data_IF_453113361834
#
_entry.id   IF_453113361834
#
_cell.length_a   1.000
_cell.length_b   1.000
_cell.length_c   1.000
_cell.angle_alpha   90.00
_cell.angle_beta   90.00
_cell.angle_gamma   90.00
#
_symmetry.space_group_name_H-M   'P 1'
#
loop_
_entity.id
_entity.type
_entity.pdbx_description
1 polymer ?
#
# COMPACT_ATOMS: atom_id res chain seq x y z
N UNK A 1 -8.82 -4.78 -22.53
CA UNK A 1 -7.70 -3.48 -22.66
C UNK A 1 -6.48 -3.71 -21.64
N UNK A 2 -5.56 -3.68 -21.06
CA UNK A 2 -4.66 -3.51 -19.83
C UNK A 2 -4.30 -1.96 -19.44
N UNK A 3 -4.78 -1.51 -17.92
CA UNK A 3 -4.54 -0.49 -17.95
C UNK A 3 -3.67 -0.44 -16.48
N UNK A 4 -2.74 0.23 -15.94
CA UNK A 4 -2.07 0.56 -15.20
C UNK A 4 -1.72 1.30 -14.53
N UNK A 5 -1.60 1.72 -12.78
CA UNK A 5 -1.62 2.82 -11.83
C UNK A 5 -0.88 2.58 -11.36
N UNK A 6 0.14 3.75 -11.36
CA UNK A 6 1.08 3.66 -10.86
C UNK A 6 1.37 4.50 -9.42
N UNK A 7 2.01 4.98 -8.74
CA UNK A 7 2.43 5.72 -7.57
C UNK A 7 2.55 7.11 -7.97
N UNK A 8 1.52 7.74 -7.65
CA UNK A 8 1.72 9.44 -7.94
C UNK A 8 2.56 10.18 -7.16
N UNK A 9 3.97 10.62 -7.84
CA UNK A 9 4.52 11.89 -7.30
C UNK A 9 4.40 12.89 -6.81
N UNK A 10 3.37 13.44 -6.87
CA UNK A 10 2.98 14.76 -6.44
C UNK A 10 2.34 13.87 -4.93
N UNK A 11 1.95 13.12 -4.63
CA UNK A 11 1.59 13.00 -3.21
C UNK A 11 2.72 12.29 -2.38
N UNK A 12 3.39 11.13 -3.00
CA UNK A 12 4.70 10.86 -2.44
C UNK A 12 5.53 11.73 -1.77
N UNK A 13 5.85 12.68 -2.57
CA UNK A 13 6.63 14.16 -2.20
C UNK A 13 6.97 14.84 -1.03
N UNK A 14 5.66 15.36 -0.55
CA UNK A 14 5.35 15.83 0.32
C UNK A 14 5.69 14.83 1.65
N UNK A 15 5.26 13.47 1.65
CA UNK A 15 6.36 12.44 2.44
C UNK A 15 7.56 12.15 2.46
N UNK A 16 8.12 12.15 1.60
CA UNK A 16 9.43 12.09 1.41
C UNK A 16 10.38 13.14 2.22
N UNK A 17 9.80 14.64 1.82
CA UNK A 17 10.32 15.81 2.38
C UNK A 17 10.09 16.08 3.71
N UNK A 18 8.44 15.30 4.64
CA UNK A 18 8.88 15.16 5.53
C UNK A 18 9.55 14.30 6.67
N UNK A 19 10.05 12.86 5.96
CA UNK A 19 10.77 11.88 6.78
C UNK A 19 12.24 12.93 6.30
N UNK A 20 12.78 13.47 5.52
CA UNK A 20 13.91 14.23 5.69
C UNK A 20 13.91 15.45 6.53
N UNK A 21 13.03 15.95 6.89
CA UNK A 21 12.93 16.78 7.66
C UNK A 21 13.12 16.39 9.21
N UNK A 22 12.48 15.09 9.49
CA UNK A 22 12.41 14.72 10.72
C UNK A 22 13.96 13.84 10.82
N UNK A 23 14.43 13.64 9.86
CA UNK A 23 16.29 13.03 9.96
C UNK A 23 17.06 14.39 10.22
N UNK A 24 16.43 15.33 9.93
CA UNK A 24 17.62 16.52 10.17
C UNK A 24 17.33 16.79 11.33
N UNK A 25 15.97 16.59 12.09
CA UNK A 25 15.68 17.45 13.18
C UNK A 25 16.59 16.54 14.30
N UNK A 26 16.51 14.99 13.96
CA UNK A 26 17.06 14.33 14.57
C UNK A 26 18.40 14.36 14.83
N UNK A 27 19.20 14.59 13.89
CA UNK A 27 20.36 14.67 13.86
C UNK A 27 20.94 16.22 14.58
N UNK A 28 19.88 17.09 14.39
CA UNK A 28 20.49 18.22 15.30
C UNK A 28 19.92 18.18 16.15
N UNK A 29 19.34 17.37 17.06
CA UNK A 29 18.78 16.59 18.78
C UNK A 29 20.09 16.22 19.02
N UNK A 30 20.89 15.14 18.22
CA UNK A 30 21.78 14.73 18.82
C UNK A 30 23.27 15.46 18.86
N UNK A 31 23.70 16.48 17.91
CA UNK A 31 24.34 17.45 17.80
C UNK A 31 24.60 18.01 19.12
N UNK A 32 23.45 18.44 19.33
CA UNK A 32 23.06 19.63 20.33
C UNK A 32 22.74 19.01 22.00
N UNK A 33 22.91 17.59 21.80
CA UNK A 33 22.30 17.03 23.33
C UNK A 33 23.20 17.70 24.52
N UNK A 34 24.53 17.80 24.17
CA UNK A 34 25.40 18.65 25.04
C UNK A 34 25.05 19.23 25.75
N UNK A 35 24.40 20.20 24.77
CA UNK A 35 23.49 21.69 25.78
C UNK A 35 22.51 21.60 26.24
N UNK A 36 22.25 20.53 26.06
CA UNK A 36 20.55 19.81 27.59
C UNK A 36 20.85 21.05 29.18
N UNK A 37 20.14 21.52 29.48
CA UNK A 37 20.37 21.58 31.16
C UNK A 37 20.02 20.75 32.38
N UNK A 38 19.46 19.40 31.61
CA UNK A 38 19.97 18.23 32.61
C UNK A 38 20.17 17.23 32.42
N UNK A 39 20.77 16.87 33.72
CA UNK A 39 21.65 15.16 33.40
C UNK A 39 20.80 14.09 32.17
N UNK A 40 19.06 14.23 32.56
CA UNK A 40 18.29 13.23 32.07
C UNK A 40 17.87 13.47 30.68
N UNK A 41 18.16 15.08 30.61
CA UNK A 41 17.82 15.27 29.08
C UNK A 41 18.95 15.39 27.87
N UNK A 42 20.17 14.95 28.81
CA UNK A 42 21.32 14.31 27.97
C UNK A 42 21.50 13.19 27.45
N UNK A 43 20.50 12.30 27.85
CA UNK A 43 20.85 10.79 27.26
C UNK A 43 19.09 10.70 26.59
N UNK A 44 18.07 11.00 27.05
CA UNK A 44 16.71 10.96 26.31
C UNK A 44 16.85 11.70 24.90
N UNK A 45 17.55 12.75 24.50
CA UNK A 45 17.95 13.72 23.11
C UNK A 45 18.11 12.92 22.26
N UNK A 46 19.34 12.20 22.40
CA UNK A 46 20.19 11.78 21.53
C UNK A 46 19.46 10.09 21.21
N UNK A 47 18.52 9.84 22.03
CA UNK A 47 18.00 8.22 22.11
C UNK A 47 17.04 8.64 20.92
N UNK A 48 16.14 10.04 21.23
CA UNK A 48 14.68 10.28 20.40
C UNK A 48 15.77 10.49 19.34
N UNK A 49 16.82 11.29 18.69
CA UNK A 49 17.22 11.85 17.54
C UNK A 49 17.62 10.39 17.06
N UNK A 50 18.43 9.53 17.67
CA UNK A 50 18.65 8.32 16.73
C UNK A 50 17.33 7.14 16.58
N UNK A 51 16.02 7.30 17.36
CA UNK A 51 14.84 6.98 16.94
C UNK A 51 14.32 7.45 15.85
N UNK A 52 14.51 9.03 15.50
CA UNK A 52 14.16 9.60 14.82
C UNK A 52 14.81 9.22 13.30
N UNK A 53 15.71 9.12 13.30
CA UNK A 53 17.03 9.11 12.23
C UNK A 53 16.29 7.53 11.67
N UNK A 54 16.30 6.49 12.86
CA UNK A 54 16.11 5.37 12.00
C UNK A 54 14.71 4.58 11.68
N UNK A 55 13.83 5.73 12.34
CA UNK A 55 12.43 4.83 11.73
C UNK A 55 11.97 6.56 10.58
N UNK A 56 12.23 7.69 10.18
CA UNK A 56 12.03 8.18 9.07
C UNK A 56 12.99 7.89 7.84
N UNK A 57 14.62 7.50 8.58
CA UNK A 57 15.37 7.15 7.63
C UNK A 57 15.15 5.96 6.74
N UNK A 58 14.77 5.03 7.60
CA UNK A 58 14.13 3.98 6.91
C UNK A 58 12.38 4.16 5.84
N UNK A 59 11.54 4.81 6.61
CA UNK A 59 11.11 5.26 5.43
C UNK A 59 11.27 6.22 4.25
N UNK A 60 12.38 7.29 4.54
CA UNK A 60 13.01 8.30 3.23
C UNK A 60 13.17 7.23 2.89
N UNK A 61 14.30 6.33 2.63
CA UNK A 61 14.77 4.98 1.97
C UNK A 61 13.81 4.22 1.08
N UNK A 62 12.84 3.75 1.72
CA UNK A 62 11.96 2.34 0.91
C UNK A 62 10.75 3.66 0.21
N UNK A 63 10.64 4.87 0.46
CA UNK A 63 9.79 5.83 -0.55
C UNK A 63 10.49 6.07 -1.61
N UNK A 64 11.96 6.28 -1.51
CA UNK A 64 12.75 6.32 -2.56
C UNK A 64 13.24 5.89 -3.60
N UNK A 65 13.20 4.56 -3.08
CA UNK A 65 13.19 3.08 -3.43
C UNK A 65 12.04 2.83 -4.56
N UNK A 66 10.69 3.44 -4.15
CA UNK A 66 9.59 3.11 -4.35
C UNK A 66 8.85 3.84 -5.58
N UNK A 67 9.40 5.10 -5.05
CA UNK A 67 9.98 6.29 -6.29
C UNK A 67 10.42 5.90 -7.80
N UNK A 68 11.90 5.40 -7.98
CA UNK A 68 12.90 5.01 -8.37
C UNK A 68 12.10 3.68 -9.22
N UNK A 69 11.26 3.00 -8.64
CA UNK A 69 11.01 2.05 -9.06
C UNK A 69 9.33 1.77 -10.00
N UNK A 70 8.74 2.75 -9.63
CA UNK A 70 7.19 3.07 -10.14
C UNK A 70 7.13 2.95 -11.61
N UNK A 71 8.24 3.26 -11.98
CA UNK A 71 7.39 3.35 -13.41
C UNK A 71 7.67 1.85 -14.00
N UNK A 72 8.36 1.15 -13.50
CA UNK A 72 8.90 -0.31 -13.77
C UNK A 72 8.08 -1.50 -13.28
N UNK A 73 7.13 -1.11 -12.13
CA UNK A 73 6.14 -2.09 -11.48
C UNK A 73 4.87 -1.20 -11.06
N UNK A 74 4.24 -0.93 -11.63
CA UNK A 74 2.70 -0.09 -11.27
C UNK A 74 2.40 -1.53 -9.92
N UNK A 75 1.43 -0.30 -9.45
CA UNK A 75 0.62 -1.01 -7.94
C UNK A 75 -0.63 -1.59 -8.11
N UNK A 76 -1.20 -1.38 -9.50
CA UNK A 76 -2.55 -1.91 -9.71
C UNK A 76 -2.38 -2.17 -11.32
N UNK A 77 -2.63 -3.16 -11.55
CA UNK A 77 -2.79 -3.99 -13.16
C UNK A 77 -4.10 -4.08 -13.38
N UNK A 78 -4.95 -3.82 -13.94
CA UNK A 78 -6.20 -4.29 -14.69
C UNK A 78 -5.64 -4.72 -15.99
N UNK A 79 -6.03 -6.33 -15.80
CA UNK A 79 -5.72 -7.16 -17.03
C UNK A 79 -6.89 -7.74 -17.62
N UNK A 80 -7.13 -8.04 -18.77
CA UNK A 80 -8.57 -8.97 -19.11
C UNK A 80 -8.50 -10.46 -18.42
N UNK A 81 -8.00 -11.20 -17.62
CA UNK A 81 -7.92 -12.41 -16.96
C UNK A 81 -7.95 -11.75 -15.58
N UNK A 82 -8.36 -10.68 -14.97
CA UNK A 82 -7.93 -10.18 -13.39
C UNK A 82 -7.10 -9.05 -13.35
N UNK A 83 -7.59 -8.85 -11.98
CA UNK A 83 -6.62 -7.51 -11.38
C UNK A 83 -5.39 -8.39 -10.77
N UNK A 84 -4.29 -7.57 -10.66
CA UNK A 84 -3.24 -7.81 -10.21
C UNK A 84 -2.69 -6.85 -8.87
N UNK A 85 -1.85 -6.55 -7.76
CA UNK A 85 -1.66 -5.62 -7.07
C UNK A 85 -0.24 -5.96 -6.43
N UNK A 86 0.78 -5.23 -6.58
CA UNK A 86 1.65 -5.04 -6.47
C UNK A 86 1.90 -4.76 -5.16
N UNK A 87 2.82 -5.31 -4.21
CA UNK A 87 3.42 -4.39 -3.18
C UNK A 87 4.50 -3.54 -3.47
N UNK A 88 4.40 -2.35 -2.36
CA UNK A 88 5.58 -1.50 -2.58
C UNK A 88 6.80 -2.11 -1.69
N UNK A 89 6.52 -2.84 -0.83
CA UNK A 89 7.75 -3.73 -0.61
C UNK A 89 8.19 -4.78 -1.36
N UNK A 90 7.89 -5.37 -2.23
CA UNK A 90 7.65 -7.15 -2.28
C UNK A 90 7.13 -6.45 -4.27
N UNK A 91 7.88 -5.76 -4.98
CA UNK A 91 7.08 -5.37 -6.29
C UNK A 91 7.07 -6.68 -7.41
N UNK A 92 7.91 -7.50 -7.33
CA UNK A 92 8.29 -8.70 -8.52
C UNK A 92 7.20 -9.89 -7.62
N UNK A 93 6.49 -9.57 -6.31
CA UNK A 93 5.63 -10.73 -5.86
C UNK A 93 4.24 -9.94 -5.95
N UNK A 94 3.52 -10.07 -7.10
CA UNK A 94 2.60 -9.09 -6.96
C UNK A 94 1.08 -10.35 -6.51
N UNK A 95 -0.10 -10.09 -6.18
CA UNK A 95 -1.06 -10.50 -5.86
C UNK A 95 -2.12 -10.73 -6.84
N UNK A 96 -2.36 -12.22 -7.58
CA UNK A 96 -3.43 -11.96 -9.19
C UNK A 96 -4.03 -12.29 -8.43
N UNK A 97 -5.55 -11.85 -9.26
CA UNK A 97 -7.05 -12.11 -8.55
C UNK A 97 -7.71 -12.26 -9.63
N UNK A 98 -7.82 -13.52 -10.06
CA UNK A 98 -9.07 -13.85 -11.16
C UNK A 98 -10.08 -13.10 -11.22
N UNK A 99 -10.87 -12.73 -12.18
CA UNK A 99 -12.05 -12.16 -12.35
C UNK A 99 -12.94 -12.74 -11.45
N UNK A 100 -13.16 -14.19 -12.04
CA UNK A 100 -14.10 -15.48 -11.29
C UNK A 100 -13.90 -14.93 -9.37
N UNK A 101 -13.15 -15.15 -8.88
CA UNK A 101 -12.32 -15.00 -7.95
C UNK A 101 -13.01 -14.01 -7.52
N UNK A 102 -13.51 -12.62 -7.93
CA UNK A 102 -13.70 -11.76 -7.26
C UNK A 102 -15.32 -10.86 -7.10
N UNK A 103 -15.93 -10.75 -6.05
CA UNK A 103 -16.80 -10.81 -5.75
C UNK A 103 -17.63 -9.33 -6.18
N UNK A 104 -17.23 -8.67 -5.52
CA UNK A 104 -17.24 -7.23 -5.30
C UNK A 104 -16.02 -6.26 -4.63
N UNK A 105 -16.39 -4.75 -5.20
CA UNK A 105 -15.58 -3.78 -4.45
C UNK A 105 -16.42 -2.58 -3.54
N UNK A 106 -15.86 -2.17 -2.70
CA UNK A 106 -16.41 -1.29 -1.68
C UNK A 106 -15.27 -0.40 -1.20
N UNK A 107 -16.14 0.39 -0.50
CA UNK A 107 -15.34 1.58 0.15
C UNK A 107 -15.11 1.19 1.61
N UNK A 108 -14.35 1.32 2.12
CA UNK A 108 -13.86 1.19 3.49
C UNK A 108 -13.06 2.33 3.94
N UNK A 109 -13.69 2.38 5.43
CA UNK A 109 -12.87 3.69 5.90
C UNK A 109 -11.72 3.29 7.04
N UNK A 110 -10.32 3.08 7.06
CA UNK A 110 -9.90 2.42 7.85
C UNK A 110 -8.52 3.98 8.37
N UNK A 111 -8.31 4.08 9.57
CA UNK A 111 -7.97 4.83 10.53
C UNK A 111 -8.28 6.34 9.68
N UNK A 112 -8.88 6.71 9.39
CA UNK A 112 -9.73 8.00 8.45
C UNK A 112 -9.29 7.91 7.03
N UNK A 113 -8.84 7.28 6.51
CA UNK A 113 -8.19 6.92 5.07
C UNK A 113 -9.44 6.20 4.15
N UNK A 114 -9.38 6.25 2.93
CA UNK A 114 -10.99 5.98 2.23
C UNK A 114 -10.15 5.01 1.49
N UNK A 115 -10.25 3.67 1.38
CA UNK A 115 -9.38 2.38 0.65
C UNK A 115 -10.68 2.05 -0.08
N UNK A 116 -9.83 1.37 -1.28
CA UNK A 116 -10.93 0.21 -2.03
C UNK A 116 -10.53 -1.16 -1.35
N UNK A 117 -11.79 -1.42 -0.88
CA UNK A 117 -11.49 -3.01 -0.38
C UNK A 117 -12.17 -3.59 -1.98
N UNK A 118 -11.07 -5.14 -1.76
CA UNK A 118 -11.17 -6.09 -2.81
C UNK A 118 -11.70 -7.11 -2.03
N UNK A 119 -13.17 -7.85 -2.53
CA UNK A 119 -13.90 -9.14 -1.87
C UNK A 119 -13.45 -9.86 -2.54
N UNK A 120 -13.35 -11.16 -2.23
CA UNK A 120 -12.65 -12.23 -2.90
C UNK A 120 -13.13 -13.94 -2.21
N UNK A 121 -13.61 -14.83 -3.14
CA UNK A 121 -14.12 -15.80 -2.68
C UNK A 121 -13.44 -16.70 -2.27
N UNK A 122 -12.01 -16.87 -2.72
CA UNK A 122 -10.87 -17.87 -2.40
C UNK A 122 -9.67 -17.48 -1.29
N UNK A 123 -10.56 -16.54 -0.46
CA UNK A 123 -9.76 -15.62 0.85
C UNK A 123 -9.58 -16.83 1.56
N UNK A 124 -10.34 -17.89 2.16
CA UNK A 124 -9.71 -19.02 2.96
C UNK A 124 -8.62 -19.73 2.52
N UNK A 125 -8.48 -20.19 1.09
CA UNK A 125 -7.63 -21.11 0.12
C UNK A 125 -6.50 -19.95 0.23
N UNK A 126 -6.12 -18.68 0.50
CA UNK A 126 -4.98 -17.42 0.06
C UNK A 126 -4.26 -18.03 1.79
N UNK A 127 -5.39 -17.66 2.91
CA UNK A 127 -5.12 -17.48 4.14
C UNK A 127 -4.04 -18.92 4.20
N UNK A 128 -4.88 -20.16 4.22
CA UNK A 128 -3.96 -21.39 4.34
C UNK A 128 -2.71 -21.70 3.66
N UNK A 129 -2.90 -21.17 2.03
CA UNK A 129 -1.14 -20.89 1.76
C UNK A 129 -0.45 -19.66 2.45
N UNK A 130 -0.37 -19.03 2.99
CA UNK A 130 0.02 -17.78 3.61
C UNK A 130 1.07 -18.47 4.38
N UNK A 131 2.00 -18.41 4.65
CA UNK A 131 3.03 -18.53 5.83
C UNK A 131 2.66 -17.92 6.99
N UNK A 132 3.02 -17.93 7.78
CA UNK A 132 3.09 -18.00 9.72
C UNK A 132 2.60 -15.94 9.51
N UNK A 133 3.58 -15.39 9.23
CA UNK A 133 3.96 -13.80 8.63
C UNK A 133 2.58 -13.38 7.91
N UNK A 134 2.26 -14.13 6.55
CA UNK A 134 0.90 -13.65 6.23
C UNK A 134 -0.21 -14.08 6.99
N UNK A 135 -0.14 -15.16 7.43
CA UNK A 135 -1.61 -15.21 7.94
C UNK A 135 -1.87 -13.94 9.27
N UNK A 136 -0.77 -13.70 9.99
CA UNK A 136 -0.46 -12.20 10.65
C UNK A 136 -1.24 -11.43 10.40
N UNK A 137 -0.44 -10.76 8.79
CA UNK A 137 -0.68 -9.51 8.79
C UNK A 137 -2.24 -9.60 8.01
N UNK A 138 -2.79 -10.42 7.45
CA UNK A 138 -3.72 -11.18 7.12
C UNK A 138 -4.85 -10.96 7.88
N UNK A 139 -5.03 -11.35 9.39
CA UNK A 139 -5.64 -11.09 10.54
C UNK A 139 -5.91 -9.62 10.75
N UNK A 140 -4.57 -9.01 11.17
CA UNK A 140 -4.35 -7.98 11.32
C UNK A 140 -5.08 -6.95 10.12
N UNK A 141 -5.44 -6.93 9.00
CA UNK A 141 -6.18 -6.66 8.13
C UNK A 141 -7.44 -6.42 8.05
N UNK A 142 -8.14 -7.77 8.84
CA UNK A 142 -9.13 -8.68 8.60
C UNK A 142 -10.28 -7.82 9.97
N UNK A 143 -9.02 -7.59 11.03
CA UNK A 143 -9.08 -6.89 12.00
C UNK A 143 -9.77 -5.47 11.94
N UNK A 144 -9.54 -4.58 10.98
CA UNK A 144 -9.34 -3.09 10.33
C UNK A 144 -10.46 -2.82 9.11
N UNK A 145 -10.67 -4.32 8.81
CA UNK A 145 -11.85 -4.44 7.36
C UNK A 145 -12.09 -5.54 7.19
N UNK A 146 -13.06 -6.05 6.10
CA UNK A 146 -13.53 -7.13 6.27
C UNK A 146 -13.01 -7.99 4.82
N UNK A 147 -11.83 -7.20 4.53
CA UNK A 147 -11.05 -8.37 3.35
C UNK A 147 -9.52 -7.56 3.55
N UNK A 148 -8.59 -8.32 3.42
CA UNK A 148 -7.09 -8.09 4.19
C UNK A 148 -6.89 -7.44 2.37
N UNK A 149 -7.69 -7.66 1.49
CA UNK A 149 -7.09 -6.53 0.35
C UNK A 149 -7.72 -5.62 0.14
N UNK A 150 -6.47 -4.60 0.48
CA UNK A 150 -7.17 -3.00 0.20
C UNK A 150 -6.38 -2.19 -1.10
N UNK A 151 -6.58 -1.27 -1.52
CA UNK A 151 -6.05 -0.10 -2.56
C UNK A 151 -6.25 1.00 -2.35
N UNK A 152 -5.38 1.92 -1.94
CA UNK A 152 -5.22 3.16 -1.83
C UNK A 152 -5.49 4.12 -2.49
N UNK A 153 -6.15 3.96 -3.57
CA UNK A 153 -6.01 5.52 -4.57
C UNK A 153 -6.04 6.58 -4.55
N UNK A 154 -5.99 6.88 -3.10
CA UNK A 154 -5.22 8.60 -3.17
C UNK A 154 -3.87 8.19 -2.96
N UNK A 155 -3.39 7.45 -3.04
CA UNK A 155 -1.48 7.26 -3.51
C UNK A 155 -1.13 6.95 -5.35
N UNK A 156 -1.74 6.52 -5.84
CA UNK A 156 -1.98 6.32 -7.63
C UNK A 156 -2.14 7.49 -8.13
N UNK A 157 -1.45 7.55 -9.46
CA UNK A 157 -1.31 8.95 -10.27
C UNK A 157 -3.01 8.11 -11.20
N UNK A 158 -4.06 8.50 -10.51
CA UNK A 158 -5.46 8.70 -11.09
C UNK A 158 -6.12 9.71 -10.69
N UNK A 159 -7.11 9.61 -11.11
CA UNK A 159 -8.34 10.59 -10.81
C UNK A 159 -9.13 10.15 -9.38
N UNK A 160 -9.68 11.05 -8.78
CA UNK A 160 -10.57 9.96 -7.61
C UNK A 160 -11.63 9.34 -7.77
N UNK A 161 -12.18 8.34 -8.53
CA UNK A 161 -12.82 6.95 -8.09
C UNK A 161 -12.55 6.81 -9.48
N UNK A 162 -11.83 6.99 -10.40
CA UNK A 162 -11.09 6.72 -11.54
C UNK A 162 -10.92 5.21 -11.56
N UNK A 163 -9.93 4.84 -10.43
CA UNK A 163 -9.35 3.20 -10.75
C UNK A 163 -10.79 2.40 -10.19
N UNK A 164 -11.81 2.86 -9.31
CA UNK A 164 -12.89 1.99 -8.52
C UNK A 164 -13.94 1.87 -10.23
N UNK A 165 -13.74 3.12 -11.11
CA UNK A 165 -15.01 2.65 -12.05
C UNK A 165 -14.25 1.55 -13.29
N UNK A 166 -12.84 1.90 -13.29
CA UNK A 166 -12.29 0.94 -14.20
C UNK A 166 -12.54 -1.03 -14.03
N UNK A 167 -12.54 -0.40 -12.29
CA UNK A 167 -12.10 -2.12 -11.97
C UNK A 167 -13.83 -2.74 -11.94
N UNK A 168 -14.98 -1.85 -11.57
CA UNK A 168 -15.90 -2.36 -11.91
C UNK A 168 -16.28 -2.50 -13.49
N UNK A 169 -15.83 -1.88 -14.33
CA UNK A 169 -16.22 -1.80 -15.71
C UNK A 169 -16.14 -3.29 -16.38
N UNK A 170 -14.89 -3.63 -15.65
CA UNK A 170 -13.60 -4.76 -15.77
C UNK A 170 -14.66 -5.97 -15.63
N UNK A 171 -14.73 -6.02 -14.30
CA UNK A 171 -15.84 -7.04 -13.40
C UNK A 171 -16.87 -6.94 -14.15
N UNK A 172 -18.13 -6.15 -14.67
CA UNK A 172 -18.97 -6.19 -15.02
C UNK A 172 -18.75 -6.92 -16.54
N UNK A 173 -17.70 -6.30 -17.28
CA UNK A 173 -17.76 -6.81 -19.20
C UNK A 173 -17.18 -8.60 -18.62
N UNK A 174 -16.28 -9.08 -17.55
CA UNK A 174 -16.60 -10.35 -17.42
C UNK A 174 -17.51 -11.09 -17.21
N UNK A 175 -18.81 -10.35 -16.51
CA UNK A 175 -19.50 -11.25 -16.03
C UNK A 175 -20.40 -11.58 -17.15
N UNK A 176 -20.50 -10.47 -18.18
CA UNK A 176 -21.90 -10.13 -19.22
C UNK A 176 -20.89 -11.36 -20.45
N UNK A 177 -19.66 -11.66 -20.50
CA UNK A 177 -19.15 -12.36 -21.27
C UNK A 177 -19.09 -13.88 -20.64
N UNK A 178 -19.14 -14.07 -19.25
CA UNK A 178 -19.19 -15.48 -18.96
C UNK A 178 -20.98 -16.11 -19.01
N UNK A 179 -21.81 -14.97 -18.71
CA UNK A 179 -22.58 -15.35 -19.53
C UNK A 179 -23.55 -15.86 -20.59
N UNK A 180 -22.66 -15.59 -21.01
CA UNK A 180 -22.70 -15.36 -22.82
C UNK A 180 -22.25 -16.98 -23.71
N UNK A 181 -21.38 -17.51 -22.71
CA UNK A 181 -19.94 -18.67 -23.23
C UNK A 181 -20.43 -19.26 -22.23
N UNK A 182 -21.31 -20.37 -21.71
CA UNK A 182 -21.84 -21.11 -20.30
C UNK A 182 -20.78 -22.51 -20.85
N UNK A 183 -19.50 -22.73 -19.83
CA UNK A 183 -18.89 -23.60 -19.76
C UNK A 183 -19.52 -24.96 -20.92
N UNK A 184 -19.10 -24.78 -21.90
CA UNK A 184 -19.57 -26.34 -23.26
C UNK A 184 -18.85 -27.73 -22.16
#
# INVERSE_FOLDING_TARGET
ETRRFHLSLRRILPLLAGCFLFVGAGAWMILHASAAPSLAARYIIPVAGWLSILFFGTGAVALTVALLLRKRFPLVEVLPEGLKLHSILKPAKGYFFPWESIEAFSRVRIAGNDLLAVHTRDLAQRYDRSGPIGQIAIDISLSCSDTPYTINDRVLDAAPGEVERSLEEHLAAYRTRSEREPAS
#
